data_IF_231052047480
#
_entry.id   IF_231052047480
#
_cell.length_a   1.000
_cell.length_b   1.000
_cell.length_c   1.000
_cell.angle_alpha   90.00
_cell.angle_beta   90.00
_cell.angle_gamma   90.00
#
_symmetry.space_group_name_H-M   'P 1'
#
loop_
_entity.id
_entity.type
_entity.pdbx_description
1 polymer ?
#
# COMPACT_ATOMS: atom_id res chain seq x y z
N UNK A 1 3.24 -13.32 5.82
CA UNK A 1 3.25 -11.77 6.07
C UNK A 1 3.67 -11.09 7.47
N UNK A 2 4.49 -9.97 7.73
CA UNK A 2 4.35 -9.72 8.79
C UNK A 2 3.90 -8.67 8.60
N UNK A 3 3.33 -7.98 9.81
CA UNK A 3 2.40 -6.75 9.98
C UNK A 3 2.84 -6.02 11.31
N UNK A 4 2.50 -4.90 11.28
CA UNK A 4 2.45 -4.09 12.62
C UNK A 4 1.55 -3.93 12.62
N UNK A 5 0.16 -3.62 12.71
CA UNK A 5 -1.23 -3.40 12.93
C UNK A 5 -2.35 -3.33 11.60
N UNK A 6 -3.38 -3.66 11.95
CA UNK A 6 -4.71 -3.54 11.32
C UNK A 6 -5.66 -2.16 12.04
N UNK A 7 -6.46 -1.49 10.47
CA UNK A 7 -7.41 -1.07 11.15
C UNK A 7 -8.29 -1.12 10.41
N UNK A 8 -9.72 -1.85 10.62
CA UNK A 8 -10.90 -1.81 9.93
C UNK A 8 -12.06 -0.89 9.62
N UNK A 9 -11.86 0.12 10.07
CA UNK A 9 -12.28 1.01 9.70
C UNK A 9 -11.88 2.43 9.16
N UNK A 10 -11.11 2.64 8.38
CA UNK A 10 -9.96 3.78 8.18
C UNK A 10 -10.95 4.51 7.07
N UNK A 11 -10.87 5.49 7.54
CA UNK A 11 -11.54 6.71 6.34
C UNK A 11 -10.44 7.70 6.09
N UNK A 12 -9.18 7.27 6.72
CA UNK A 12 -7.98 8.55 5.89
C UNK A 12 -6.98 8.06 5.53
N UNK A 13 -7.00 6.31 4.97
CA UNK A 13 -6.56 5.72 4.16
C UNK A 13 -6.71 4.94 2.56
N UNK A 14 -7.27 6.05 2.03
CA UNK A 14 -7.89 6.36 0.62
C UNK A 14 -9.51 6.40 0.70
N UNK A 15 -10.01 6.43 -0.31
CA UNK A 15 -11.42 6.73 -0.34
C UNK A 15 -12.47 5.86 -0.11
N UNK A 16 -13.53 6.10 1.01
CA UNK A 16 -14.24 4.98 1.73
C UNK A 16 -14.01 4.59 2.80
N UNK A 17 -15.02 3.63 3.43
CA UNK A 17 -14.41 3.05 4.58
C UNK A 17 -13.69 1.56 4.09
N UNK A 18 -12.18 1.89 4.99
CA UNK A 18 -11.44 0.35 4.39
C UNK A 18 -11.01 -0.52 5.45
N UNK A 19 -10.63 -1.47 5.15
CA UNK A 19 -9.81 -2.14 5.87
C UNK A 19 -8.24 -2.02 5.42
N UNK A 20 -7.17 -1.56 6.51
CA UNK A 20 -6.17 -1.20 6.14
C UNK A 20 -5.15 -2.13 7.25
N UNK A 21 -4.10 -2.42 5.76
CA UNK A 21 -3.23 -3.28 6.94
C UNK A 21 -1.55 -2.51 6.77
N UNK A 22 -1.11 -2.22 7.60
CA UNK A 22 0.87 -1.61 8.06
C UNK A 22 1.33 -2.97 8.28
N UNK A 23 1.95 -2.73 7.00
CA UNK A 23 3.18 -3.95 7.13
C UNK A 23 4.19 -3.84 7.60
N UNK A 24 5.00 -4.64 8.25
CA UNK A 24 6.02 -4.27 8.89
C UNK A 24 7.27 -4.53 8.04
N UNK A 25 8.47 -3.89 8.32
CA UNK A 25 9.54 -3.98 7.36
C UNK A 25 9.20 -2.71 6.36
N UNK A 26 10.37 -1.55 6.41
CA UNK A 26 10.34 -0.46 5.60
C UNK A 26 11.84 -0.34 5.55
N UNK A 27 12.55 -0.25 3.63
CA UNK A 27 14.26 0.26 3.63
C UNK A 27 14.10 1.41 3.69
N UNK A 28 13.21 2.48 3.84
CA UNK A 28 13.04 3.95 2.92
C UNK A 28 13.90 5.00 4.42
N UNK A 29 13.25 4.60 5.30
CA UNK A 29 14.01 5.46 6.95
C UNK A 29 13.72 6.80 6.84
N UNK A 30 12.60 7.11 5.89
CA UNK A 30 12.59 8.56 6.02
C UNK A 30 12.54 9.26 7.39
N UNK A 31 13.06 10.61 7.02
CA UNK A 31 13.45 11.73 8.30
C UNK A 31 11.71 12.10 8.46
N UNK A 32 11.42 12.21 9.72
CA UNK A 32 10.23 12.52 9.97
C UNK A 32 9.07 11.32 9.88
N UNK A 33 9.08 10.33 9.25
CA UNK A 33 7.96 8.93 9.19
C UNK A 33 7.02 8.99 10.53
N UNK A 34 5.81 9.20 9.74
CA UNK A 34 4.62 8.72 10.77
C UNK A 34 5.03 7.80 11.51
N UNK A 35 5.34 6.49 10.98
CA UNK A 35 5.20 4.99 11.32
C UNK A 35 6.93 4.69 11.40
N UNK A 36 7.16 5.36 12.28
CA UNK A 36 8.49 4.59 12.68
C UNK A 36 8.78 3.50 12.89
N UNK A 37 8.11 3.04 13.73
CA UNK A 37 7.83 1.62 14.57
C UNK A 37 7.76 0.64 13.37
N UNK A 38 7.01 1.09 12.02
CA UNK A 38 7.08 -0.16 10.90
C UNK A 38 8.96 -0.43 10.47
N UNK A 39 9.66 0.24 10.64
CA UNK A 39 10.75 -0.18 9.72
C UNK A 39 11.74 -1.23 10.19
N UNK A 40 11.53 -1.75 11.15
CA UNK A 40 12.31 -2.63 11.64
C UNK A 40 11.57 -4.40 10.96
N UNK A 41 12.24 -4.79 9.93
CA UNK A 41 11.59 -6.03 9.51
C UNK A 41 11.91 -7.46 10.41
N UNK A 42 12.22 -7.31 11.81
CA UNK A 42 11.93 -7.89 12.79
C UNK A 42 10.75 -7.87 13.10
N UNK A 43 10.57 -6.57 13.55
CA UNK A 43 9.32 -6.06 14.46
C UNK A 43 8.05 -6.96 14.24
N UNK A 44 7.24 -6.40 14.34
CA UNK A 44 5.34 -6.73 14.08
C UNK A 44 5.53 -8.39 14.57
N UNK A 45 4.51 -8.81 13.68
CA UNK A 45 4.27 -9.99 14.31
C UNK A 45 3.83 -10.93 12.85
N UNK A 46 3.48 -12.23 12.91
CA UNK A 46 3.43 -12.94 11.02
C UNK A 46 2.19 -13.29 11.45
N UNK A 47 0.96 -12.88 10.29
CA UNK A 47 0.07 -13.54 9.82
C UNK A 47 -0.21 -14.38 8.66
N UNK A 48 -0.94 -15.27 8.68
CA UNK A 48 -1.79 -15.86 7.71
C UNK A 48 -2.41 -14.73 6.50
N UNK A 49 -2.15 -15.05 5.73
CA UNK A 49 -3.73 -14.64 4.75
C UNK A 49 -5.00 -15.07 5.02
N UNK A 50 -5.12 -16.17 5.77
CA UNK A 50 -6.29 -16.69 6.21
C UNK A 50 -6.94 -15.84 7.13
N UNK A 51 -6.04 -15.34 7.94
CA UNK A 51 -6.15 -14.67 9.30
C UNK A 51 -6.89 -13.33 8.80
N UNK A 52 -5.87 -12.88 7.95
CA UNK A 52 -6.50 -11.08 7.74
C UNK A 52 -7.36 -11.18 6.88
N UNK A 53 -8.07 -12.32 5.61
CA UNK A 53 -9.48 -12.48 5.60
C UNK A 53 -10.26 -12.51 5.98
N UNK A 54 -10.66 -13.28 7.28
CA UNK A 54 -11.32 -13.33 8.76
C UNK A 54 -11.63 -11.95 9.41
N UNK A 55 -10.69 -11.51 9.42
CA UNK A 55 -10.19 -9.96 10.17
C UNK A 55 -10.95 -8.67 9.25
N UNK A 56 -10.74 -8.82 8.14
CA UNK A 56 -11.14 -7.83 6.78
C UNK A 56 -13.11 -8.34 6.94
N UNK A 57 -13.41 -9.92 6.56
CA UNK A 57 -14.72 -10.04 7.17
C UNK A 57 -15.69 -9.52 8.09
N UNK A 58 -15.03 -9.27 9.10
CA UNK A 58 -15.96 -8.58 10.33
C UNK A 58 -16.63 -7.43 10.01
N UNK A 59 -15.99 -6.51 9.50
CA UNK A 59 -16.56 -4.98 8.65
C UNK A 59 -17.43 -5.84 7.16
N UNK A 60 -18.22 -5.64 7.20
CA UNK A 60 -19.20 -5.67 6.36
C UNK A 60 -19.51 -4.44 5.22
N UNK A 61 -19.20 -3.19 5.64
CA UNK A 61 -19.26 -2.17 5.33
C UNK A 61 -17.97 -1.47 4.57
N UNK A 62 -17.16 -2.01 4.37
CA UNK A 62 -15.83 -1.80 3.81
C UNK A 62 -16.21 -1.58 2.00
N UNK A 63 -15.51 -0.24 1.57
CA UNK A 63 -15.32 -0.67 0.17
C UNK A 63 -13.90 -1.06 0.11
N UNK A 64 -13.10 -1.03 0.29
CA UNK A 64 -11.80 -1.85 -0.11
C UNK A 64 -10.31 -1.88 0.89
N UNK A 65 -9.60 -2.44 0.29
CA UNK A 65 -8.46 -2.63 1.53
C UNK A 65 -7.16 -1.64 0.90
N UNK A 66 -6.27 -1.42 1.77
CA UNK A 66 -5.46 -0.21 1.91
C UNK A 66 -4.04 -0.91 2.42
N UNK A 67 -2.90 -1.54 1.46
CA UNK A 67 -1.60 -2.13 1.58
C UNK A 67 -1.02 -0.64 2.51
N UNK A 68 -0.66 -0.65 3.58
CA UNK A 68 0.15 0.77 3.81
C UNK A 68 1.59 0.62 4.94
N UNK A 69 1.77 1.15 6.21
CA UNK A 69 2.50 1.26 6.87
C UNK A 69 3.87 1.10 6.65
N UNK A 70 5.11 -0.03 6.77
CA UNK A 70 6.40 0.12 6.05
C UNK A 70 6.47 0.12 4.63
N UNK A 71 7.08 -1.10 4.02
CA UNK A 71 7.16 -0.90 2.88
C UNK A 71 6.20 -2.35 2.44
N UNK A 72 4.59 -1.92 1.47
CA UNK A 72 4.28 -2.98 0.99
C UNK A 72 5.35 -4.04 -0.14
N UNK A 73 6.16 -3.22 -1.23
CA UNK A 73 6.56 -4.12 -2.02
C UNK A 73 8.21 -4.63 -1.33
N UNK A 74 8.03 -4.81 -0.19
CA UNK A 74 9.04 -5.43 0.76
C UNK A 74 8.28 -7.21 0.27
N UNK A 75 7.33 -6.68 0.63
CA UNK A 75 6.38 -8.11 0.80
C UNK A 75 5.35 -8.23 -0.13
N UNK A 76 5.87 -7.82 -1.51
CA UNK A 76 5.10 -7.90 -2.22
C UNK A 76 4.12 -8.95 -2.83
N UNK A 77 4.62 -10.31 -2.68
CA UNK A 77 4.01 -11.78 -3.20
C UNK A 77 2.96 -11.51 -2.19
N UNK A 78 2.82 -11.62 -0.90
CA UNK A 78 1.94 -11.81 -0.17
C UNK A 78 0.85 -10.36 -0.10
N UNK A 79 1.41 -8.88 -0.58
CA UNK A 79 0.56 -8.01 -0.99
C UNK A 79 -0.39 -8.50 -1.98
N UNK A 80 0.83 -8.93 -3.05
CA UNK A 80 -0.43 -9.00 -4.50
C UNK A 80 -1.64 -10.45 -4.03
N UNK A 81 -1.26 -11.33 -3.06
CA UNK A 81 -2.01 -12.42 -2.86
C UNK A 81 -3.24 -12.02 -2.51
N UNK A 82 -3.00 -10.71 -0.89
CA UNK A 82 -4.22 -10.05 -0.62
C UNK A 82 -4.65 -9.86 -1.36
N UNK A 83 -4.43 -8.83 -2.03
CA UNK A 83 -4.96 -8.27 -3.58
C UNK A 83 -6.22 -8.59 -4.07
N UNK A 84 -5.52 -9.63 -4.62
CA UNK A 84 -6.26 -10.48 -5.36
C UNK A 84 -7.62 -11.14 -4.15
N UNK A 85 -7.32 -11.63 -3.15
CA UNK A 85 -8.26 -12.51 -2.58
C UNK A 85 -9.66 -10.86 -2.04
N UNK A 86 -9.02 -10.03 -2.31
CA UNK A 86 -10.18 -8.67 -1.78
C UNK A 86 -10.90 -8.46 -2.85
N UNK A 87 -10.02 -8.50 -4.40
CA UNK A 87 -10.74 -8.49 -5.61
C UNK A 87 -11.77 -9.28 -5.63
N UNK A 88 -11.80 -10.72 -5.48
CA UNK A 88 -12.56 -11.68 -5.71
C UNK A 88 -13.90 -11.75 -4.54
N UNK A 89 -13.51 -10.63 -3.66
CA UNK A 89 -14.66 -9.97 -2.60
C UNK A 89 -15.37 -8.90 -3.17
N UNK A 90 -15.21 -7.98 -4.29
CA UNK A 90 -15.61 -6.96 -4.78
C UNK A 90 -15.07 -6.02 -4.80
N UNK A 91 -13.73 -5.50 -3.46
CA UNK A 91 -13.23 -4.72 -2.57
C UNK A 91 -12.28 -3.94 -3.45
N UNK A 92 -11.68 -2.69 -3.93
CA UNK A 92 -10.77 -2.16 -4.54
C UNK A 92 -9.37 -2.18 -3.79
N UNK A 93 -8.27 -1.88 -4.34
CA UNK A 93 -7.21 -2.17 -3.73
C UNK A 93 -6.24 -0.85 -3.87
N UNK A 94 -5.61 -0.20 -2.37
CA UNK A 94 -4.74 0.89 -2.61
C UNK A 94 -3.89 0.20 -2.10
N UNK A 95 -2.27 0.89 -2.23
CA UNK A 95 -1.26 0.27 -2.17
C UNK A 95 -0.56 1.46 -1.98
N UNK A 96 0.32 1.99 -0.29
CA UNK A 96 1.60 2.91 -0.45
C UNK A 96 2.67 2.55 -0.43
N UNK A 97 3.51 3.71 -1.21
CA UNK A 97 5.06 2.84 -1.87
C UNK A 97 5.83 3.75 -1.65
N UNK A 98 6.89 4.23 -1.11
CA UNK A 98 8.26 5.10 -0.45
C UNK A 98 8.76 5.31 -2.02
N UNK A 99 8.74 3.90 -2.85
CA UNK A 99 9.00 4.11 -4.08
C UNK A 99 8.32 4.40 -5.22
N UNK A 100 9.17 5.57 -6.22
CA UNK A 100 8.38 5.99 -7.32
C UNK A 100 8.12 4.85 -8.23
N UNK A 101 6.51 5.12 -9.05
CA UNK A 101 5.71 4.28 -10.03
C UNK A 101 7.12 3.68 -11.02
N UNK A 102 7.73 4.90 -11.47
CA UNK A 102 8.59 4.31 -12.20
C UNK A 102 9.87 3.00 -11.88
N UNK A 103 9.86 3.85 -10.78
CA UNK A 103 11.12 2.55 -10.60
C UNK A 103 10.93 0.98 -10.07
N UNK A 104 9.18 0.90 -9.36
CA UNK A 104 8.83 -0.45 -9.54
C UNK A 104 8.42 -0.77 -10.93
N UNK A 105 7.78 0.10 -12.10
CA UNK A 105 7.69 -0.15 -13.23
C UNK A 105 8.87 -1.32 -13.80
N UNK A 106 10.26 -0.12 -13.72
CA UNK A 106 11.08 -1.03 -14.51
C UNK A 106 11.98 -1.53 -14.20
N UNK A 107 11.55 -2.46 -12.22
CA UNK A 107 12.43 -3.13 -11.43
C UNK A 107 12.87 -4.36 -12.16
N UNK A 108 12.11 -5.02 -13.15
CA UNK A 108 11.88 -6.58 -13.68
C UNK A 108 11.59 -7.35 -12.71
N UNK A 109 11.60 -7.36 -10.89
CA UNK A 109 11.07 -8.36 -10.43
C UNK A 109 9.60 -8.61 -10.37
N UNK A 110 9.55 -9.73 -10.83
CA UNK A 110 8.00 -10.23 -11.45
C UNK A 110 6.78 -9.73 -9.76
N UNK A 111 7.22 -9.89 -8.48
CA UNK A 111 6.58 -9.89 -7.59
C UNK A 111 6.03 -7.97 -7.45
N UNK A 112 6.99 -7.15 -7.90
CA UNK A 112 6.54 -5.89 -7.65
C UNK A 112 5.36 -5.65 -8.78
N UNK A 113 5.53 -6.06 -10.12
CA UNK A 113 4.89 -6.05 -10.97
C UNK A 113 3.30 -6.97 -10.76
N UNK A 114 3.50 -8.12 -9.92
CA UNK A 114 2.04 -8.63 -9.41
C UNK A 114 1.58 -7.72 -8.34
N UNK A 115 2.21 -6.99 -7.74
CA UNK A 115 1.27 -6.23 -7.13
C UNK A 115 0.76 -4.94 -7.77
N UNK A 116 1.66 -4.27 -8.35
CA UNK A 116 1.26 -3.23 -9.26
C UNK A 116 -0.70 -3.59 -10.13
N UNK A 117 -0.39 -5.02 -10.78
CA UNK A 117 -1.16 -5.32 -11.53
C UNK A 117 -2.00 -5.18 -10.98
N UNK A 118 -2.44 -6.04 -9.39
CA UNK A 118 -3.26 -5.95 -8.39
C UNK A 118 -4.12 -4.01 -7.50
N UNK A 119 -3.14 -3.33 -7.96
CA UNK A 119 -3.46 -2.36 -7.18
C UNK A 119 -4.09 -1.10 -8.28
N UNK A 120 -5.53 -0.52 -7.76
CA UNK A 120 -6.25 0.59 -8.18
C UNK A 120 -5.37 1.59 -8.15
N UNK A 121 -5.37 1.86 -7.10
CA UNK A 121 -4.72 3.30 -6.94
C UNK A 121 -3.59 3.67 -6.07
N UNK A 122 -2.78 3.85 -6.58
CA UNK A 122 -0.80 3.55 -5.98
C UNK A 122 -0.84 5.21 -5.17
N UNK A 123 -0.31 5.43 -4.33
CA UNK A 123 0.25 6.62 -3.87
C UNK A 123 2.03 6.26 -3.55
N UNK A 124 2.57 7.04 -4.35
CA UNK A 124 4.05 6.37 -4.39
C UNK A 124 5.17 8.03 -4.18
N UNK A 125 5.71 7.24 -3.96
CA UNK A 125 7.57 8.42 -3.52
C UNK A 125 7.43 8.51 -2.16
N UNK A 126 8.81 8.80 -1.60
CA UNK A 126 8.99 8.75 -0.19
C UNK A 126 8.39 10.34 0.15
N UNK A 127 8.32 9.90 1.47
CA UNK A 127 7.77 10.99 2.35
C UNK A 127 8.96 11.70 2.50
N UNK A 128 8.76 13.30 2.15
CA UNK A 128 9.55 14.56 2.16
C UNK A 128 9.23 15.22 3.28
N UNK A 129 9.97 15.97 4.39
CA UNK A 129 9.59 16.03 5.97
C UNK A 129 9.15 17.93 5.68
N UNK A 130 10.20 18.31 4.86
CA UNK A 130 10.28 19.64 3.94
C UNK A 130 8.90 19.90 3.00
N UNK A 131 8.03 18.84 2.84
CA UNK A 131 7.25 18.91 1.87
C UNK A 131 5.80 18.71 2.46
N UNK A 132 5.80 18.32 3.72
CA UNK A 132 4.90 17.77 4.70
C UNK A 132 3.69 19.19 4.43
N UNK A 133 2.70 18.33 4.50
CA UNK A 133 1.03 19.13 4.40
C UNK A 133 0.31 18.05 4.58
N UNK A 134 -0.53 18.93 5.68
CA UNK A 134 -1.53 18.13 6.56
C UNK A 134 -3.03 18.76 5.88
N UNK A 135 -3.03 19.21 4.69
CA UNK A 135 -4.11 19.60 4.14
C UNK A 135 -4.24 18.60 2.67
N UNK A 136 -3.09 18.05 2.57
CA UNK A 136 -3.52 16.81 1.80
C UNK A 136 -4.29 15.75 1.59
N UNK A 137 -5.31 14.97 0.98
CA UNK A 137 -5.60 13.94 1.13
C UNK A 137 -4.80 12.58 0.67
N UNK A 138 -5.08 11.87 1.33
CA UNK A 138 -3.70 10.51 1.58
C UNK A 138 -2.61 10.61 1.61
N UNK A 139 -2.21 11.75 1.51
CA UNK A 139 -0.19 11.85 1.60
C UNK A 139 -0.07 12.85 2.68
N UNK A 140 1.12 12.57 2.29
CA UNK A 140 1.94 13.55 4.03
C UNK A 140 2.83 14.19 3.39
N UNK A 141 3.19 14.01 2.38
CA UNK A 141 4.16 15.50 1.33
C UNK A 141 3.63 15.77 -0.11
N UNK A 142 4.00 16.95 -0.19
CA UNK A 142 3.24 17.18 -1.83
C UNK A 142 4.30 16.69 -2.74
N UNK A 143 5.59 15.66 -2.83
CA UNK A 143 5.60 15.34 -3.43
C UNK A 143 5.55 14.25 -4.32
N UNK A 144 4.63 13.64 -3.12
CA UNK A 144 3.87 12.19 -3.46
C UNK A 144 2.61 12.13 -4.08
N UNK A 145 2.39 11.24 -5.20
CA UNK A 145 1.60 11.58 -5.72
C UNK A 145 -0.06 10.28 -6.03
N UNK A 146 -1.10 10.51 -6.03
CA UNK A 146 -2.35 9.51 -6.10
C UNK A 146 -2.34 9.18 -7.53
N UNK A 147 -1.91 7.91 -7.78
CA UNK A 147 -2.01 7.39 -9.28
C UNK A 147 -3.27 6.26 -9.03
N UNK A 148 -4.49 6.71 -9.80
CA UNK A 148 -5.48 5.48 -10.16
C UNK A 148 -4.84 4.45 -11.15
N UNK A 149 -5.70 4.04 -11.66
CA UNK A 149 -5.43 2.76 -12.81
C UNK A 149 -5.36 3.57 -13.80
N UNK A 150 -5.83 4.59 -13.94
CA UNK A 150 -6.10 5.48 -15.59
C UNK A 150 -4.84 6.77 -15.47
N UNK A 151 -4.06 6.94 -14.77
CA UNK A 151 -3.00 7.27 -14.45
C UNK A 151 -1.52 6.31 -14.34
N UNK A 152 -1.95 5.40 -13.74
CA UNK A 152 -1.11 4.08 -13.65
C UNK A 152 -1.18 3.72 -15.60
N UNK A 153 -1.81 3.13 -16.17
CA UNK A 153 -1.96 2.74 -17.25
C UNK A 153 -1.35 3.73 -18.47
N UNK A 154 -1.29 5.16 -18.06
CA UNK A 154 -0.52 6.47 -18.97
C UNK A 154 0.84 6.53 -18.96
N UNK A 155 1.01 5.87 -17.55
CA UNK A 155 2.70 6.14 -16.91
C UNK A 155 3.19 4.70 -18.05
N UNK A 156 2.34 3.58 -18.05
CA UNK A 156 3.40 2.54 -18.82
C UNK A 156 4.04 2.92 -20.11
N UNK A 157 5.34 1.94 -20.21
CA UNK A 157 5.51 2.53 -21.27
C UNK A 157 5.20 1.92 -22.51
N UNK A 158 5.46 2.99 -23.49
CA UNK A 158 4.71 2.57 -24.81
C UNK A 158 5.28 1.20 -25.58
N UNK A 159 4.81 -0.34 -25.78
CA UNK A 159 5.24 -0.99 -26.27
C UNK A 159 5.72 -0.97 -28.03
N UNK A 160 6.76 -0.59 -28.31
CA UNK A 160 7.35 -0.71 -29.45
C UNK A 160 6.92 -2.60 -30.51
#
# INVERSE_FOLDING_TARGET
MRIANTVNDSIVDGHGLRFTIFTQGCPHHCPGCHNPDTHDPAGGREVSLEELMAEMGRNPLIEGVTLSGGEPFAQAADCAALAQAAHARGLNVWTYSGYLFEHLRDSGNPDWTALLAQTDVLVDGPYVEALRDLELDFRGSSNQRVLDRAAIEALRPVEA
#
